data_IF_854842689548
#
_entry.id   IF_854842689548
#
_cell.length_a   1.000
_cell.length_b   1.000
_cell.length_c   1.000
_cell.angle_alpha   90.00
_cell.angle_beta   90.00
_cell.angle_gamma   90.00
#
_symmetry.space_group_name_H-M   'P 1'
#
loop_
_entity.id
_entity.type
_entity.pdbx_description
1 polymer ?
#
# COMPACT_ATOMS: atom_id res chain seq x y z
N UNK A 1 11.42 8.27 -16.44
CA UNK A 1 11.69 7.09 -15.75
C UNK A 1 10.51 6.93 -14.69
N UNK A 2 10.06 5.45 -14.59
CA UNK A 2 8.75 5.23 -14.43
C UNK A 2 8.91 4.88 -12.80
N UNK A 3 8.73 5.45 -12.23
CA UNK A 3 9.04 5.42 -10.56
C UNK A 3 7.38 5.44 -9.45
N UNK A 4 7.37 3.91 -8.79
CA UNK A 4 6.21 3.92 -8.19
C UNK A 4 6.30 3.93 -6.29
N UNK A 5 5.26 4.20 -5.53
CA UNK A 5 5.62 3.94 -4.03
C UNK A 5 5.02 2.74 -3.79
N UNK A 6 5.42 1.68 -3.38
CA UNK A 6 5.11 1.07 -2.98
C UNK A 6 5.27 0.46 -1.44
N UNK A 7 3.65 0.76 -0.37
CA UNK A 7 3.83 0.50 1.01
C UNK A 7 3.22 -0.76 1.27
N UNK A 8 4.16 -0.63 2.60
CA UNK A 8 3.31 -1.79 3.65
C UNK A 8 2.92 -1.11 4.85
N UNK A 9 2.51 -2.01 5.95
CA UNK A 9 2.35 -1.80 7.51
C UNK A 9 3.22 -2.54 8.18
N UNK A 10 4.02 -1.95 9.60
CA UNK A 10 4.13 -2.57 10.68
C UNK A 10 3.42 -3.72 11.33
N UNK A 11 3.27 -4.26 12.22
CA UNK A 11 2.79 -5.66 13.00
C UNK A 11 1.65 -4.50 13.82
N UNK A 12 0.37 -5.06 13.90
CA UNK A 12 -0.34 -4.54 14.68
C UNK A 12 -1.29 -5.67 15.00
N UNK A 13 -2.44 -5.15 16.28
CA UNK A 13 -3.64 -6.12 16.94
C UNK A 13 -2.86 -7.51 17.44
N UNK A 14 -1.73 -7.31 17.87
CA UNK A 14 -1.17 -8.42 19.03
C UNK A 14 -0.68 -9.27 18.19
N UNK A 15 -0.17 -9.19 16.65
CA UNK A 15 0.78 -9.76 15.91
C UNK A 15 2.26 -9.25 15.61
N UNK A 16 3.22 -9.92 15.91
CA UNK A 16 4.37 -9.87 15.79
C UNK A 16 4.98 -9.71 14.11
N UNK A 17 4.02 -9.83 13.39
CA UNK A 17 4.29 -10.09 12.15
C UNK A 17 2.94 -9.12 11.13
N UNK A 18 3.41 -8.83 10.06
CA UNK A 18 2.86 -8.11 8.71
C UNK A 18 2.99 -8.54 7.32
N UNK A 19 2.33 -9.20 6.67
CA UNK A 19 2.98 -9.63 5.85
C UNK A 19 3.06 -8.20 4.34
N UNK A 20 2.33 -7.39 4.59
CA UNK A 20 2.62 -6.32 4.10
C UNK A 20 3.87 -5.83 3.66
N UNK A 21 4.38 -5.77 5.02
CA UNK A 21 6.07 -5.12 5.65
C UNK A 21 6.71 -6.17 4.81
N UNK A 22 7.01 -7.13 4.94
CA UNK A 22 7.51 -8.74 4.96
C UNK A 22 7.68 -8.35 3.17
N UNK A 23 6.44 -8.31 2.54
CA UNK A 23 6.55 -8.14 0.66
C UNK A 23 7.44 -7.03 0.68
N UNK A 24 6.95 -5.66 0.86
CA UNK A 24 7.93 -4.84 0.97
C UNK A 24 9.32 -4.47 1.28
N UNK A 25 9.34 -5.04 1.96
CA UNK A 25 11.23 -4.99 2.82
C UNK A 25 12.02 -6.25 1.93
N UNK A 26 11.17 -7.11 1.13
CA UNK A 26 11.80 -8.06 0.50
C UNK A 26 11.91 -7.52 -1.18
N UNK A 27 11.05 -6.25 -1.73
CA UNK A 27 11.18 -6.04 -2.76
C UNK A 27 12.45 -4.92 -3.38
N UNK A 28 12.49 -5.42 -4.72
CA UNK A 28 13.85 -4.87 -5.68
C UNK A 28 13.50 -3.68 -5.46
N UNK A 29 14.89 -2.10 -5.18
CA UNK A 29 14.72 -1.32 -5.68
C UNK A 29 14.18 -0.37 -7.26
N UNK A 30 14.82 -1.70 -8.09
CA UNK A 30 14.84 -1.75 -9.35
C UNK A 30 14.10 -2.98 -10.20
N UNK A 31 12.92 -3.00 -11.11
CA UNK A 31 12.68 -3.95 -11.47
C UNK A 31 12.01 -4.30 -13.07
N UNK A 32 12.57 -5.13 -13.66
CA UNK A 32 12.39 -5.12 -15.07
C UNK A 32 10.63 -5.53 -15.36
N UNK A 33 9.54 -4.94 -15.43
CA UNK A 33 8.63 -5.06 -16.02
C UNK A 33 8.36 -6.33 -17.49
N UNK A 34 7.91 -7.58 -17.42
CA UNK A 34 7.88 -7.34 -19.01
C UNK A 34 6.29 -7.28 -19.10
N UNK A 35 5.92 -7.50 -20.92
CA UNK A 35 4.51 -7.33 -21.39
C UNK A 35 3.89 -8.86 -20.66
N UNK A 36 3.11 -9.03 -19.44
CA UNK A 36 2.19 -10.16 -19.18
C UNK A 36 1.16 -10.65 -20.17
N UNK A 37 1.08 -9.81 -21.04
CA UNK A 37 -0.40 -10.18 -22.23
C UNK A 37 0.29 -9.95 -23.59
N UNK A 38 2.19 -10.60 -23.60
CA UNK A 38 3.16 -10.55 -24.85
C UNK A 38 2.14 -11.97 -25.72
N UNK A 39 1.41 -13.02 -25.25
CA UNK A 39 0.71 -13.62 -26.52
C UNK A 39 -0.33 -13.84 -26.72
N UNK A 40 -1.45 -12.29 -25.75
CA UNK A 40 -2.78 -12.12 -26.31
C UNK A 40 -2.61 -10.87 -27.45
N UNK A 41 -1.26 -10.34 -28.20
CA UNK A 41 -1.96 -9.31 -28.92
C UNK A 41 -0.54 -8.83 -29.39
N UNK A 42 -0.38 -7.54 -29.68
CA UNK A 42 1.04 -7.11 -30.40
C UNK A 42 1.59 -6.80 -28.38
N UNK A 43 3.00 -7.55 -28.72
CA UNK A 43 4.23 -7.19 -27.44
C UNK A 43 4.33 -5.94 -27.28
N UNK A 44 4.41 -5.19 -26.04
CA UNK A 44 4.59 -4.13 -25.47
C UNK A 44 6.11 -4.32 -24.80
N UNK A 45 6.80 -3.09 -25.14
CA UNK A 45 8.22 -2.83 -24.92
C UNK A 45 8.37 -3.06 -23.04
N UNK A 46 9.28 -3.91 -22.93
CA UNK A 46 9.67 -4.22 -21.17
C UNK A 46 9.74 -2.71 -20.49
N UNK A 47 9.27 -2.69 -19.31
CA UNK A 47 9.18 -1.45 -18.69
C UNK A 47 10.77 -1.21 -17.57
N UNK A 48 11.53 -0.93 -17.29
CA UNK A 48 12.39 -0.47 -16.18
C UNK A 48 11.30 -0.05 -14.92
N UNK A 49 10.63 -0.03 -13.59
CA UNK A 49 10.72 0.48 -12.96
C UNK A 49 11.08 0.88 -11.59
N UNK A 50 11.17 1.99 -11.42
CA UNK A 50 12.41 2.11 -9.81
C UNK A 50 11.00 2.34 -8.89
N UNK A 51 11.50 1.49 -7.55
CA UNK A 51 10.81 1.04 -6.77
C UNK A 51 11.21 1.65 -5.45
N UNK A 52 10.05 2.71 -5.26
CA UNK A 52 10.41 3.49 -3.46
C UNK A 52 9.71 3.06 -2.73
N UNK A 53 9.84 2.30 -1.30
CA UNK A 53 9.42 1.62 -0.36
C UNK A 53 9.16 2.64 0.80
N UNK A 54 7.78 2.37 1.32
CA UNK A 54 7.40 2.82 2.35
C UNK A 54 6.73 1.79 3.47
N UNK A 55 7.60 1.40 5.03
CA UNK A 55 6.61 0.84 5.84
C UNK A 55 6.23 2.29 6.32
N UNK A 56 4.79 2.12 7.15
CA UNK A 56 3.29 2.66 7.31
C UNK A 56 3.48 2.44 9.20
N UNK A 57 3.54 3.21 9.33
CA UNK A 57 2.84 2.83 10.71
C UNK A 57 1.86 2.41 11.04
N UNK A 58 0.51 1.89 11.81
CA UNK A 58 -0.54 1.23 11.90
C UNK A 58 -1.21 2.68 13.54
N UNK A 59 -1.29 3.94 13.00
CA UNK A 59 -1.78 5.03 13.51
C UNK A 59 -2.05 6.17 12.84
N UNK A 60 -2.78 7.56 13.61
CA UNK A 60 -3.37 8.38 12.42
C UNK A 60 -2.22 9.05 11.68
N UNK A 61 -0.90 8.94 11.93
CA UNK A 61 0.06 9.73 11.28
C UNK A 61 0.40 8.40 10.47
N UNK A 62 0.72 7.38 10.57
CA UNK A 62 0.86 6.20 9.20
C UNK A 62 -0.27 6.64 8.18
N UNK A 63 -1.42 6.71 8.61
CA UNK A 63 -2.35 6.94 7.93
C UNK A 63 -2.24 8.16 7.00
N UNK A 64 -2.03 9.03 7.22
CA UNK A 64 -1.80 10.48 6.56
C UNK A 64 -0.44 10.67 5.99
N UNK A 65 0.26 9.90 6.11
CA UNK A 65 1.90 10.18 5.39
C UNK A 65 1.90 10.42 4.43
N UNK A 66 1.23 9.44 3.22
CA UNK A 66 1.47 9.45 1.78
C UNK A 66 0.69 10.56 1.30
N UNK A 67 -0.40 11.01 1.29
CA UNK A 67 -1.11 12.00 1.48
C UNK A 67 -0.62 13.01 1.49
N UNK A 68 -0.09 13.40 3.09
CA UNK A 68 0.75 14.66 3.39
C UNK A 68 1.93 14.96 2.63
N UNK A 69 2.75 13.85 2.23
CA UNK A 69 4.10 13.58 1.23
C UNK A 69 3.63 14.13 -0.51
N UNK A 70 2.33 13.95 -0.87
CA UNK A 70 1.63 14.10 -2.67
C UNK A 70 1.19 16.14 -1.65
N UNK A 71 0.89 16.47 -0.64
CA UNK A 71 0.42 17.70 -0.41
C UNK A 71 1.72 18.17 -0.57
N UNK A 72 2.88 17.93 -0.31
CA UNK A 72 4.16 18.39 -0.25
C UNK A 72 4.85 18.70 -1.28
N UNK A 73 3.84 17.73 -2.99
CA UNK A 73 4.32 18.04 -3.93
C UNK A 73 5.28 17.11 -4.55
N UNK A 74 5.60 15.88 -3.53
CA UNK A 74 6.12 14.62 -4.21
C UNK A 74 4.91 14.02 -5.35
N UNK A 75 5.59 13.34 -6.45
CA UNK A 75 4.88 12.64 -7.21
C UNK A 75 5.20 11.26 -7.94
N UNK A 76 4.43 10.21 -7.84
CA UNK A 76 5.06 9.22 -8.29
C UNK A 76 4.34 8.92 -9.42
N UNK A 77 4.68 7.83 -10.85
CA UNK A 77 3.08 7.57 -11.75
C UNK A 77 2.47 6.62 -11.16
N UNK A 78 2.81 6.08 -9.97
CA UNK A 78 1.26 5.33 -9.42
C UNK A 78 2.36 5.01 -7.82
N UNK A 79 0.89 4.30 -6.78
CA UNK A 79 0.94 3.59 -5.62
C UNK A 79 0.61 3.08 -5.68
N UNK A 80 1.20 1.90 -4.71
CA UNK A 80 0.53 0.68 -4.42
C UNK A 80 0.66 0.64 -3.04
N UNK A 81 -0.91 0.41 -2.30
CA UNK A 81 -0.90 0.33 -0.91
C UNK A 81 -0.97 -1.34 -0.52
N UNK A 82 0.04 -2.12 -0.01
CA UNK A 82 -0.58 -3.05 0.61
C UNK A 82 -0.81 -3.16 2.32
N UNK A 83 -1.74 -4.11 2.50
CA UNK A 83 -2.21 -4.25 3.64
C UNK A 83 -2.40 -5.91 3.97
N UNK A 84 -2.95 -6.26 5.05
CA UNK A 84 -3.05 -7.55 5.18
C UNK A 84 -4.67 -7.68 5.85
N UNK A 85 -4.83 -8.70 5.04
CA UNK A 85 -6.38 -9.72 5.16
C UNK A 85 -6.39 -10.83 6.11
N UNK A 86 -6.57 -10.83 7.62
CA UNK A 86 -6.14 -12.10 8.03
C UNK A 86 -7.36 -13.23 7.57
N UNK A 87 -8.41 -13.52 6.75
CA UNK A 87 -8.75 -14.39 6.55
C UNK A 87 -8.92 -14.49 4.83
N UNK A 88 -8.13 -13.50 4.56
CA UNK A 88 -7.98 -14.09 2.72
C UNK A 88 -6.89 -15.04 2.20
N UNK A 89 -7.35 -16.12 1.40
CA UNK A 89 -6.53 -17.35 1.09
C UNK A 89 -5.07 -16.81 0.35
N UNK A 90 -5.58 -15.30 -0.70
CA UNK A 90 -5.40 -15.10 -2.04
C UNK A 90 -5.19 -13.71 -1.95
N UNK A 91 -4.09 -12.91 -2.62
CA UNK A 91 -4.50 -11.72 -2.67
C UNK A 91 -5.44 -11.14 -3.39
N UNK A 92 -5.95 -10.13 -2.58
CA UNK A 92 -7.25 -9.20 -3.86
C UNK A 92 -6.88 -7.90 -4.27
N UNK A 93 -7.22 -7.43 -5.17
CA UNK A 93 -7.79 -5.93 -5.50
C UNK A 93 -8.82 -5.44 -4.94
N UNK A 94 -8.60 -4.41 -4.09
CA UNK A 94 -9.79 -3.49 -3.52
C UNK A 94 -10.01 -2.39 -4.97
N UNK A 95 -11.13 -2.55 -5.22
CA UNK A 95 -11.55 -1.80 -6.38
C UNK A 95 -12.69 -0.40 -6.37
N UNK A 96 -12.89 -0.06 -4.79
CA UNK A 96 -13.66 0.48 -4.31
C UNK A 96 -13.04 1.00 -2.58
N UNK A 97 -12.44 2.23 -2.53
CA UNK A 97 -12.64 2.72 -0.91
C UNK A 97 -14.11 3.35 -0.45
N UNK A 98 -14.45 3.41 0.76
CA UNK A 98 -15.33 3.49 1.13
C UNK A 98 -14.99 5.12 2.19
N UNK A 99 -16.04 5.84 1.91
CA UNK A 99 -15.57 7.40 2.97
C UNK A 99 -16.45 7.11 3.93
N UNK A 100 -15.63 5.96 4.98
CA UNK A 100 -16.16 5.80 6.46
C UNK A 100 -14.84 4.94 7.25
N UNK A 101 -14.69 5.46 8.10
CA UNK A 101 -13.99 5.10 9.11
C UNK A 101 -14.41 4.29 10.17
N UNK A 102 -14.47 2.59 10.57
CA UNK A 102 -15.39 2.19 11.49
C UNK A 102 -14.43 1.29 11.98
N UNK A 103 -13.94 0.97 13.44
CA UNK A 103 -12.21 0.45 13.94
C UNK A 103 -12.94 -0.62 14.98
N UNK A 104 -12.77 -2.03 14.76
CA UNK A 104 -13.20 -3.10 15.67
C UNK A 104 -12.20 -3.04 16.87
N UNK A 105 -11.17 -2.82 16.57
CA UNK A 105 -9.81 -2.60 17.65
C UNK A 105 -9.21 -0.97 17.41
N UNK A 106 -8.53 -0.87 18.85
CA UNK A 106 -7.28 0.29 18.93
C UNK A 106 -5.94 0.48 17.61
N UNK A 107 -6.11 1.17 16.83
CA UNK A 107 -4.27 1.06 16.40
C UNK A 107 -3.66 1.00 17.51
N UNK A 108 -2.14 1.31 16.96
CA UNK A 108 -0.88 1.38 17.74
C UNK A 108 -0.94 2.61 18.32
N UNK A 109 -1.49 3.68 17.72
CA UNK A 109 -1.57 4.60 18.93
C UNK A 109 -2.87 4.95 19.95
N UNK A 110 -3.14 3.64 20.46
CA UNK A 110 -4.10 3.60 20.86
C UNK A 110 -6.04 4.39 20.78
N UNK A 111 -5.59 5.12 19.31
CA UNK A 111 -6.88 5.70 18.89
C UNK A 111 -8.08 4.72 18.47
N UNK A 112 -9.23 4.34 18.75
CA UNK A 112 -9.78 3.76 18.19
C UNK A 112 -11.34 4.16 17.74
N UNK A 113 -11.56 4.85 16.52
CA UNK A 113 -12.84 5.42 16.02
C UNK A 113 -13.83 4.65 15.86
N UNK A 114 -15.12 4.69 16.81
CA UNK A 114 -16.51 3.75 16.76
C UNK A 114 -17.04 3.43 15.42
N UNK A 115 -16.84 5.39 15.10
CA UNK A 115 -17.50 5.58 13.27
C UNK A 115 -17.04 6.82 13.08
N UNK A 116 -17.02 7.40 11.81
CA UNK A 116 -16.69 8.87 11.09
C UNK A 116 -16.60 8.80 9.98
N UNK A 117 -16.92 9.85 9.34
CA UNK A 117 -16.60 10.03 7.73
C UNK A 117 -15.25 10.48 7.60
N UNK A 118 -14.24 9.77 6.18
CA UNK A 118 -13.33 10.44 6.35
C UNK A 118 -13.10 11.81 5.40
N UNK A 119 -13.79 11.70 4.70
CA UNK A 119 -14.24 13.21 3.88
C UNK A 119 -13.35 13.80 2.61
N UNK A 120 -11.92 13.13 2.79
CA UNK A 120 -11.16 13.53 1.19
C UNK A 120 -10.64 14.48 1.87
#
# INVERSE_FOLDING_TARGET
>A
MVGILLTGFEPFGGSDVNVSMDVVNAFEKRILIEDPWKDLGPSRPSLTVDVERSILSVDREGSLKVAKRIDNGESWSAILHLGVCGSCSVPRIETVAEDRLAMRIPDNGGRQVAESTLSG
#
